data_IF_978445561044
#
_entry.id   IF_978445561044
#
_cell.length_a   1.000
_cell.length_b   1.000
_cell.length_c   1.000
_cell.angle_alpha   90.00
_cell.angle_beta   90.00
_cell.angle_gamma   90.00
#
_symmetry.space_group_name_H-M   'P 1'
#
loop_
_entity.id
_entity.type
_entity.pdbx_description
1 polymer ?
#
# COMPACT_ATOMS: atom_id res chain seq x y z
N UNK A 1 25.23 6.19 3.28
CA UNK A 1 24.23 5.83 2.91
C UNK A 1 23.39 5.73 4.42
N UNK A 2 22.65 6.77 4.56
CA UNK A 2 21.57 6.70 6.17
C UNK A 2 19.92 6.88 5.07
N UNK A 3 19.45 6.40 4.03
CA UNK A 3 18.57 6.21 3.94
C UNK A 3 17.76 4.93 4.72
N UNK A 4 16.90 4.97 5.37
CA UNK A 4 15.97 3.88 6.06
C UNK A 4 16.66 3.42 7.28
N UNK A 5 17.29 4.07 8.10
CA UNK A 5 17.47 4.01 9.57
C UNK A 5 16.48 4.21 10.64
N UNK A 6 16.15 3.07 11.06
CA UNK A 6 14.99 3.17 12.10
C UNK A 6 15.98 4.28 12.80
N UNK A 7 14.73 4.96 13.40
CA UNK A 7 14.56 6.54 14.13
C UNK A 7 15.10 7.89 13.39
N UNK A 8 16.04 7.78 12.67
CA UNK A 8 16.46 8.88 11.85
C UNK A 8 15.62 9.56 10.82
N UNK A 9 14.56 8.83 10.60
CA UNK A 9 13.41 9.66 10.28
C UNK A 9 13.29 11.22 10.58
N UNK A 10 13.17 11.56 11.60
CA UNK A 10 12.58 12.29 12.26
C UNK A 10 13.84 13.41 11.79
N UNK A 11 15.06 13.51 11.89
CA UNK A 11 15.60 14.46 11.61
C UNK A 11 15.33 15.33 10.04
N UNK A 12 14.84 15.11 9.51
CA UNK A 12 14.22 15.67 7.79
C UNK A 12 12.84 16.40 7.83
N UNK A 13 12.13 16.18 9.38
CA UNK A 13 11.24 16.45 9.20
C UNK A 13 10.96 18.18 10.41
N UNK A 14 12.58 18.41 10.53
CA UNK A 14 12.60 19.63 11.26
C UNK A 14 13.82 20.41 11.23
N UNK A 15 13.14 21.53 11.67
CA UNK A 15 13.90 22.81 11.11
C UNK A 15 15.21 22.61 11.62
N UNK A 16 16.70 23.74 11.66
CA UNK A 16 17.67 23.49 12.06
C UNK A 16 17.84 24.00 13.34
N UNK A 17 16.67 24.95 13.87
CA UNK A 17 16.73 25.29 15.53
C UNK A 17 16.16 23.73 16.43
N UNK A 18 15.82 22.12 15.77
CA UNK A 18 15.54 21.46 16.07
C UNK A 18 13.99 21.48 16.22
N UNK A 19 13.45 22.62 15.94
CA UNK A 19 11.71 22.65 16.16
C UNK A 19 11.07 21.78 14.60
N UNK A 20 10.26 21.29 14.92
CA UNK A 20 9.18 20.82 13.62
C UNK A 20 8.81 21.57 12.61
N UNK A 21 9.25 21.46 11.26
CA UNK A 21 8.40 22.30 10.41
C UNK A 21 7.06 22.64 10.22
N UNK A 22 6.88 23.75 9.72
CA UNK A 22 5.53 24.22 9.69
C UNK A 22 5.12 24.60 8.66
N UNK A 23 3.72 24.64 8.75
CA UNK A 23 2.85 25.25 6.81
C UNK A 23 4.03 26.42 6.48
N UNK A 24 4.38 26.09 4.93
CA UNK A 24 5.18 26.81 4.49
C UNK A 24 6.51 26.62 4.23
N UNK A 25 6.88 25.41 5.26
CA UNK A 25 8.18 25.52 5.12
C UNK A 25 8.81 24.18 4.13
N UNK A 26 10.07 23.93 3.60
CA UNK A 26 10.18 23.13 2.09
C UNK A 26 10.62 22.41 3.26
N UNK A 27 10.31 20.86 2.90
CA UNK A 27 10.64 18.92 3.02
C UNK A 27 11.45 19.10 2.62
N UNK A 28 13.03 18.86 2.67
CA UNK A 28 14.21 17.91 1.72
C UNK A 28 14.19 16.41 2.47
N UNK A 29 14.46 16.05 1.35
CA UNK A 29 14.71 14.32 1.84
C UNK A 29 16.04 13.89 0.70
N UNK A 30 17.25 14.18 1.27
CA UNK A 30 18.71 13.86 0.03
C UNK A 30 18.57 12.45 -0.14
N UNK A 31 18.44 11.75 1.25
CA UNK A 31 18.14 10.52 0.77
C UNK A 31 18.00 9.58 0.03
N UNK A 32 15.89 10.12 0.16
CA UNK A 32 15.35 9.65 -1.22
C UNK A 32 15.11 9.67 -2.71
N UNK A 33 16.26 11.19 -2.82
CA UNK A 33 16.50 11.34 -4.09
C UNK A 33 17.65 10.48 -4.34
N UNK A 34 18.35 9.89 -3.74
CA UNK A 34 19.80 9.18 -3.94
C UNK A 34 19.28 7.42 -3.70
N UNK A 35 18.22 7.26 -3.80
CA UNK A 35 17.11 6.04 -3.40
C UNK A 35 16.71 5.83 -5.23
N UNK A 36 16.04 7.38 -5.52
CA UNK A 36 15.57 7.43 -6.59
C UNK A 36 16.31 7.29 -7.99
N UNK A 37 17.76 7.63 -7.31
CA UNK A 37 18.35 7.84 -8.66
C UNK A 37 18.93 6.36 -9.18
N UNK A 38 19.22 5.58 -7.97
CA UNK A 38 19.05 3.93 -7.69
C UNK A 38 18.19 3.47 -8.87
N UNK A 39 17.17 3.41 -8.34
CA UNK A 39 16.01 2.95 -8.73
C UNK A 39 15.64 3.12 -10.61
N UNK A 40 16.53 4.59 -10.61
CA UNK A 40 15.94 4.67 -12.17
C UNK A 40 17.08 4.48 -12.87
N UNK A 41 18.25 4.27 -12.16
CA UNK A 41 19.37 3.43 -13.08
C UNK A 41 19.10 2.08 -13.08
N UNK A 42 18.65 1.05 -11.95
CA UNK A 42 18.41 -0.11 -11.54
C UNK A 42 17.62 -0.49 -10.76
N UNK A 43 16.06 -1.08 -10.96
CA UNK A 43 15.30 -1.23 -10.51
C UNK A 43 15.64 -2.61 -9.41
N UNK A 44 16.23 -3.49 -9.89
CA UNK A 44 17.11 -4.61 -8.67
C UNK A 44 17.99 -4.66 -7.91
N UNK A 45 18.45 -3.46 -8.10
CA UNK A 45 19.62 -2.66 -6.99
C UNK A 45 18.95 -1.98 -6.43
N UNK A 46 17.65 -2.29 -5.75
CA UNK A 46 16.55 -2.08 -4.14
C UNK A 46 16.82 -3.19 -3.50
N UNK A 47 16.95 -4.67 -3.87
CA UNK A 47 16.79 -5.65 -3.30
C UNK A 47 18.05 -6.39 -3.30
N UNK A 48 18.93 -6.19 -3.65
CA UNK A 48 20.74 -6.29 -3.70
C UNK A 48 20.97 -5.19 -3.16
N UNK A 49 22.22 -5.82 -2.65
CA UNK A 49 23.92 -5.01 -2.40
C UNK A 49 23.64 -3.92 -1.38
N UNK A 50 24.15 -2.67 -1.21
CA UNK A 50 24.47 -1.89 0.12
C UNK A 50 22.78 -1.22 0.42
N UNK A 51 22.02 -1.03 -0.42
CA UNK A 51 20.56 -0.63 -0.29
C UNK A 51 19.78 -1.84 0.21
N UNK A 52 19.62 -2.96 0.39
CA UNK A 52 19.08 -4.45 0.97
C UNK A 52 19.96 -4.37 2.35
N UNK A 53 20.95 -4.58 2.16
CA UNK A 53 21.61 -4.69 3.73
C UNK A 53 21.17 -3.66 4.70
N UNK A 54 21.34 -2.61 3.60
CA UNK A 54 21.11 -1.08 4.70
C UNK A 54 19.74 -1.32 5.30
N UNK A 55 18.47 -1.67 4.81
CA UNK A 55 17.54 -2.05 4.89
C UNK A 55 16.81 -3.21 6.06
N UNK A 56 17.63 -4.35 5.50
CA UNK A 56 17.94 -5.70 6.89
C UNK A 56 18.93 -5.05 8.22
N UNK A 57 19.64 -4.30 7.91
CA UNK A 57 19.64 -3.72 9.33
C UNK A 57 19.27 -2.93 9.86
N UNK A 58 18.66 -1.92 9.10
CA UNK A 58 17.96 -0.98 9.87
C UNK A 58 16.84 -1.74 10.41
N UNK A 59 16.06 -2.49 10.19
CA UNK A 59 15.01 -3.63 10.99
C UNK A 59 15.27 -4.68 11.78
N UNK A 60 16.59 -5.16 11.85
CA UNK A 60 17.10 -6.26 12.91
C UNK A 60 16.96 -6.10 14.13
N UNK A 61 16.49 -5.02 14.45
CA UNK A 61 15.97 -4.76 16.10
C UNK A 61 14.48 -5.10 16.09
N UNK A 62 13.78 -6.63 16.47
CA UNK A 62 12.84 -6.90 16.17
C UNK A 62 11.95 -7.22 15.03
N UNK A 63 12.32 -7.00 14.07
CA UNK A 63 12.09 -6.88 12.32
C UNK A 63 12.39 -8.97 12.13
N UNK A 64 11.98 -9.39 11.00
CA UNK A 64 11.63 -10.57 10.47
C UNK A 64 12.43 -10.46 8.96
N UNK A 65 12.91 -9.03 8.38
CA UNK A 65 12.90 -9.67 6.77
C UNK A 65 14.80 -9.74 7.06
N UNK A 66 14.58 -10.66 5.98
CA UNK A 66 16.42 -11.07 5.48
C UNK A 66 16.53 -10.79 4.02
N UNK A 67 18.07 -10.82 4.00
CA UNK A 67 18.82 -10.27 2.52
C UNK A 67 18.01 -11.67 1.13
N UNK A 68 17.58 -13.15 2.14
CA UNK A 68 16.78 -13.89 1.53
C UNK A 68 15.31 -13.89 1.11
N UNK A 69 15.13 -12.99 2.02
CA UNK A 69 13.48 -12.32 1.44
C UNK A 69 13.64 -11.51 0.29
N UNK A 70 14.76 -10.45 0.66
CA UNK A 70 14.64 -9.61 -0.36
C UNK A 70 15.10 -10.29 -1.85
N UNK A 71 15.98 -11.19 -1.58
CA UNK A 71 16.56 -12.13 -3.21
C UNK A 71 15.34 -12.96 -4.09
N UNK A 72 14.35 -13.62 -2.95
CA UNK A 72 13.43 -14.13 -3.04
C UNK A 72 12.08 -13.17 -3.78
N UNK A 73 12.05 -12.10 -3.37
CA UNK A 73 10.78 -11.73 -4.07
C UNK A 73 10.93 -11.43 -5.54
N UNK A 74 9.38 -11.65 -5.34
CA UNK A 74 8.80 -11.87 -7.17
C UNK A 74 7.65 -11.08 -7.43
N UNK A 75 7.31 -10.09 -8.25
CA UNK A 75 6.27 -10.06 -8.07
C UNK A 75 5.55 -10.68 -8.97
N UNK A 76 3.93 -10.98 -8.60
CA UNK A 76 3.43 -11.81 -9.36
C UNK A 76 2.23 -10.94 -10.05
N UNK A 77 2.16 -11.59 -11.42
CA UNK A 77 1.40 -10.81 -12.36
C UNK A 77 -0.20 -11.71 -12.70
N UNK A 78 -1.21 -11.26 -12.29
CA UNK A 78 -2.14 -12.03 -12.33
C UNK A 78 -3.05 -11.32 -12.82
N UNK A 79 -4.26 -11.82 -13.72
CA UNK A 79 -5.31 -11.33 -14.55
C UNK A 79 -6.41 -11.11 -13.76
N UNK A 80 -6.71 -9.74 -13.72
CA UNK A 80 -7.91 -9.60 -12.65
C UNK A 80 -9.37 -10.32 -12.40
N UNK A 81 -9.80 -10.67 -11.53
CA UNK A 81 -11.50 -11.05 -11.95
C UNK A 81 -12.06 -9.80 -12.13
N UNK A 82 -13.34 -10.44 -12.42
CA UNK A 82 -14.06 -9.96 -13.44
C UNK A 82 -15.71 -10.09 -12.86
N UNK A 83 -16.29 -9.28 -12.48
CA UNK A 83 -18.19 -9.45 -12.39
C UNK A 83 -18.95 -8.68 -13.16
N UNK A 84 -19.52 -9.09 -13.26
CA UNK A 84 -21.22 -8.33 -13.80
C UNK A 84 -21.73 -6.96 -12.68
N UNK A 85 -21.95 -6.35 -12.43
CA UNK A 85 -22.67 -5.05 -12.02
C UNK A 85 -23.54 -4.36 -12.75
N UNK A 86 -24.95 -4.56 -12.68
CA UNK A 86 -25.64 -3.77 -13.45
C UNK A 86 -24.82 -3.45 -14.85
N UNK A 87 -24.89 -2.85 -15.80
CA UNK A 87 -24.34 -2.50 -17.22
C UNK A 87 -22.99 -2.40 -17.07
N UNK A 88 -21.99 -2.49 -16.02
CA UNK A 88 -21.21 -2.44 -15.76
C UNK A 88 -20.64 -3.85 -15.56
N UNK A 89 -18.81 -3.89 -15.98
CA UNK A 89 -18.36 -4.98 -15.92
C UNK A 89 -17.47 -4.16 -14.72
N UNK A 90 -17.08 -4.74 -13.60
CA UNK A 90 -15.86 -4.60 -12.73
C UNK A 90 -14.85 -5.58 -12.68
N UNK A 91 -13.61 -5.07 -12.72
CA UNK A 91 -12.28 -5.60 -12.57
C UNK A 91 -11.63 -5.18 -11.36
N UNK A 92 -10.88 -6.09 -10.22
CA UNK A 92 -10.60 -6.19 -9.54
C UNK A 92 -9.38 -7.27 -9.58
N UNK A 93 -8.52 -7.46 -8.18
CA UNK A 93 -7.13 -8.29 -8.17
C UNK A 93 -8.08 -9.64 -7.43
N UNK A 94 -9.19 -9.31 -6.75
CA UNK A 94 -10.13 -10.45 -6.59
C UNK A 94 -9.90 -11.61 -5.39
N UNK A 95 -8.37 -11.54 -4.68
CA UNK A 95 -8.08 -12.33 -3.97
C UNK A 95 -7.73 -11.25 -2.41
N UNK A 96 -8.65 -10.15 -2.94
CA UNK A 96 -8.21 -8.74 -1.79
C UNK A 96 -8.98 -9.17 -0.32
N UNK A 97 -8.29 -8.44 0.67
CA UNK A 97 -8.57 -9.06 2.00
C UNK A 97 -9.78 -7.90 2.06
N UNK A 98 -10.33 -7.42 1.35
CA UNK A 98 -11.78 -6.40 1.71
C UNK A 98 -13.07 -7.17 0.97
N UNK A 99 -12.47 -8.42 0.23
CA UNK A 99 -13.42 -9.19 -1.15
C UNK A 99 -14.50 -8.13 -1.67
N UNK A 100 -14.40 -7.34 -2.04
CA UNK A 100 -15.09 -6.02 -2.74
C UNK A 100 -15.76 -6.63 -4.05
N UNK A 101 -15.49 -7.62 -4.83
CA UNK A 101 -16.09 -8.35 -5.56
C UNK A 101 -17.12 -9.11 -5.28
N UNK A 102 -16.90 -10.11 -3.82
CA UNK A 102 -18.02 -10.60 -3.09
C UNK A 102 -18.88 -9.44 -2.71
N UNK A 103 -18.66 -8.84 -2.19
CA UNK A 103 -19.71 -7.40 -2.23
C UNK A 103 -20.09 -6.91 -2.80
N UNK A 104 -19.97 -6.72 -4.16
CA UNK A 104 -20.55 -5.52 -5.52
C UNK A 104 -21.54 -7.05 -6.06
N UNK A 105 -20.50 -8.45 -5.89
CA UNK A 105 -22.04 -9.74 -6.31
C UNK A 105 -22.93 -9.48 -5.38
N UNK A 106 -22.96 -9.28 -4.32
CA UNK A 106 -24.00 -9.67 -2.96
C UNK A 106 -25.22 -8.62 -3.26
N UNK A 107 -24.46 -7.48 -3.51
CA UNK A 107 -25.18 -6.12 -3.66
C UNK A 107 -26.27 -6.27 -5.11
N UNK A 108 -25.46 -6.49 -6.23
CA UNK A 108 -25.52 -6.47 -7.66
C UNK A 108 -27.48 -7.43 -7.98
N UNK A 109 -27.39 -8.58 -6.82
CA UNK A 109 -28.42 -8.72 -6.67
C UNK A 109 -29.30 -9.12 -5.83
N UNK A 110 -29.50 -7.53 -4.79
CA UNK A 110 -30.18 -7.42 -4.13
C UNK A 110 -30.61 -6.38 -3.42
N UNK A 111 -30.04 -5.01 -4.49
CA UNK A 111 -30.03 -3.29 -4.02
C UNK A 111 -30.25 -3.18 -5.33
N UNK A 112 -31.48 -2.78 -5.70
CA UNK A 112 -31.79 -2.36 -7.00
C UNK A 112 -32.22 -0.03 -6.45
N UNK A 113 -32.41 -0.07 -5.17
CA UNK A 113 -32.23 1.49 -4.95
C UNK A 113 -31.09 2.23 -4.17
N UNK A 114 -31.05 3.10 -4.26
CA UNK A 114 -29.72 4.10 -3.56
C UNK A 114 -29.76 3.83 -1.99
N UNK A 115 -28.85 2.65 -1.35
CA UNK A 115 -28.93 3.16 -0.03
C UNK A 115 -28.40 4.30 0.52
N UNK A 116 -28.22 5.44 -0.16
CA UNK A 116 -28.08 6.96 0.59
C UNK A 116 -29.23 7.33 0.81
N UNK A 117 -30.11 6.70 0.07
CA UNK A 117 -31.84 7.46 0.65
C UNK A 117 -32.89 6.53 1.13
N UNK A 118 -32.20 5.05 0.78
CA UNK A 118 -33.43 4.01 1.10
C UNK A 118 -32.96 3.09 2.10
N UNK A 119 -33.45 3.28 3.64
CA UNK A 119 -33.11 2.33 4.60
C UNK A 119 -32.77 0.55 3.79
N UNK A 120 -33.51 0.53 3.14
CA UNK A 120 -33.42 -1.14 2.98
C UNK A 120 -32.60 -1.41 2.34
N UNK A 121 -32.28 -0.58 1.14
CA UNK A 121 -31.11 -1.14 0.65
C UNK A 121 -29.73 -0.74 1.12
N UNK A 122 -30.43 0.61 2.18
CA UNK A 122 -28.68 0.56 2.89
C UNK A 122 -28.27 -0.80 4.06
N UNK A 123 -29.72 -1.56 4.55
CA UNK A 123 -29.15 -2.77 5.81
C UNK A 123 -28.67 -3.26 4.29
N UNK A 124 -29.27 -3.49 3.20
CA UNK A 124 -28.64 -4.96 2.37
C UNK A 124 -27.25 -4.68 2.33
N UNK A 125 -27.02 -3.39 2.04
CA UNK A 125 -25.07 -3.19 1.84
C UNK A 125 -24.63 -3.59 2.84
N UNK A 126 -25.02 -3.21 4.02
CA UNK A 126 -24.52 -3.84 5.88
C UNK A 126 -24.66 -5.27 5.46
N UNK A 127 -25.50 -6.15 5.32
CA UNK A 127 -25.47 -7.80 5.30
C UNK A 127 -24.53 -8.42 4.43
N UNK A 128 -24.46 -7.73 2.62
CA UNK A 128 -23.38 -7.71 1.94
C UNK A 128 -21.51 -7.68 2.70
N UNK A 129 -21.28 -6.40 3.20
CA UNK A 129 -20.52 -5.78 3.85
C UNK A 129 -20.01 -6.75 5.20
N UNK A 130 -20.56 -7.79 5.64
CA UNK A 130 -20.49 -8.56 6.76
C UNK A 130 -20.74 -9.71 6.42
N UNK A 131 -20.91 -10.17 5.23
CA UNK A 131 -20.74 -11.93 4.74
C UNK A 131 -19.19 -11.88 4.79
N UNK A 132 -18.73 -12.88 5.40
CA UNK A 132 -17.42 -13.55 5.11
C UNK A 132 -17.50 -13.94 3.60
N UNK A 133 -16.14 -13.33 3.01
CA UNK A 133 -15.60 -13.87 1.73
C UNK A 133 -15.18 -15.18 1.56
#
# INVERSE_FOLDING_TARGET
VQAMCVGDGNFVFRRPDGTLLQAGDSLTHPDHARAYDLLAADPEAFYHGPYAEALVAAVADGGALSMADLESYRVIETEPRSIAFHDYTVHARGDDLDDVLGTLSAVAHGVEADPLTEPDAALLLVDALRSPS
#
